data_IF_715347176201
#
_entry.id   IF_715347176201
#
_cell.length_a   1.000
_cell.length_b   1.000
_cell.length_c   1.000
_cell.angle_alpha   90.00
_cell.angle_beta   90.00
_cell.angle_gamma   90.00
#
_symmetry.space_group_name_H-M   'P 1'
#
loop_
_entity.id
_entity.type
_entity.pdbx_description
1 polymer ?
#
# COMPACT_ATOMS: atom_id res chain seq x y z
N UNK A 1 -45.88 -41.97 61.39
CA UNK A 1 -46.09 -40.54 60.72
C UNK A 1 -44.82 -40.94 60.07
N UNK A 2 -45.06 -40.91 58.04
CA UNK A 2 -44.47 -40.62 57.16
C UNK A 2 -43.09 -40.06 57.33
N UNK A 3 -42.58 -40.50 56.09
CA UNK A 3 -42.22 -40.88 55.01
C UNK A 3 -40.92 -40.50 54.29
N UNK A 4 -40.09 -41.44 53.55
CA UNK A 4 -39.26 -40.73 52.64
C UNK A 4 -38.66 -39.93 52.48
N UNK A 5 -37.29 -39.47 51.46
CA UNK A 5 -36.35 -40.12 50.70
C UNK A 5 -35.80 -39.41 49.40
N UNK A 6 -34.55 -39.68 49.40
CA UNK A 6 -33.43 -38.86 48.97
C UNK A 6 -33.62 -37.85 47.30
N UNK A 7 -33.00 -37.09 47.10
CA UNK A 7 -32.33 -36.61 46.03
C UNK A 7 -31.36 -35.80 45.80
N UNK A 8 -30.65 -35.83 44.95
CA UNK A 8 -29.03 -35.36 44.42
C UNK A 8 -29.84 -34.07 44.08
N UNK A 9 -28.90 -32.96 44.16
CA UNK A 9 -28.97 -31.59 43.54
C UNK A 9 -28.02 -31.72 41.86
N UNK A 10 -28.34 -31.78 40.93
CA UNK A 10 -27.85 -31.39 40.06
C UNK A 10 -28.33 -30.34 39.22
N UNK A 11 -27.04 -29.06 39.56
CA UNK A 11 -27.26 -28.02 38.64
C UNK A 11 -25.83 -27.45 38.05
N UNK A 12 -25.44 -28.09 36.94
CA UNK A 12 -25.27 -27.16 35.61
C UNK A 12 -24.50 -25.91 35.74
N UNK A 13 -23.05 -26.28 35.45
CA UNK A 13 -21.91 -26.05 35.65
C UNK A 13 -21.82 -25.29 34.39
N UNK A 14 -22.59 -24.25 34.02
CA UNK A 14 -22.37 -22.94 32.15
C UNK A 14 -20.92 -23.06 32.21
N UNK A 15 -19.91 -23.95 31.78
CA UNK A 15 -18.87 -23.59 30.80
C UNK A 15 -19.41 -22.55 29.83
N UNK A 16 -19.03 -21.15 29.80
CA UNK A 16 -18.84 -19.99 28.82
C UNK A 16 -17.78 -20.81 28.39
N UNK A 17 -18.07 -21.56 27.34
CA UNK A 17 -17.16 -21.33 26.07
C UNK A 17 -16.21 -20.34 25.56
N UNK A 18 -15.54 -19.26 26.34
CA UNK A 18 -15.23 -18.14 25.57
C UNK A 18 -14.82 -18.62 23.97
N UNK A 19 -15.22 -18.78 23.28
CA UNK A 19 -15.13 -19.62 22.05
C UNK A 19 -14.27 -17.80 21.83
N UNK A 20 -12.94 -17.99 21.08
CA UNK A 20 -12.07 -17.13 20.81
C UNK A 20 -12.83 -17.22 19.90
N UNK A 21 -13.12 -15.26 19.74
CA UNK A 21 -13.53 -15.15 18.20
C UNK A 21 -12.64 -14.43 17.82
N UNK A 22 -12.50 -16.02 16.88
CA UNK A 22 -11.87 -15.70 15.51
C UNK A 22 -11.98 -14.05 14.42
N UNK A 23 -11.36 -13.40 14.45
CA UNK A 23 -11.47 -12.50 14.11
C UNK A 23 -12.09 -12.69 12.22
N UNK A 24 -13.39 -12.63 11.82
CA UNK A 24 -13.79 -13.02 11.14
C UNK A 24 -12.83 -12.37 9.63
N UNK A 25 -12.28 -13.44 8.84
CA UNK A 25 -11.90 -12.47 7.88
C UNK A 25 -12.45 -12.01 6.96
N UNK A 26 -12.56 -10.98 6.95
CA UNK A 26 -13.74 -9.69 6.38
C UNK A 26 -13.43 -9.26 4.87
N UNK A 27 -14.02 -9.63 3.90
CA UNK A 27 -13.75 -8.87 3.04
C UNK A 27 -13.99 -6.95 2.53
N UNK A 28 -12.74 -6.53 2.44
CA UNK A 28 -12.49 -5.33 2.44
C UNK A 28 -12.36 -4.63 1.13
N UNK A 29 -11.99 -4.94 0.10
CA UNK A 29 -12.52 -4.55 -1.62
C UNK A 29 -12.60 -5.84 -2.48
N UNK A 30 -12.72 -5.64 -4.16
CA UNK A 30 -12.57 -6.38 -4.84
C UNK A 30 -11.82 -5.52 -6.15
N UNK A 31 -10.96 -6.52 -6.61
CA UNK A 31 -9.69 -5.85 -7.22
C UNK A 31 -9.65 -6.59 -8.35
N UNK A 32 -9.84 -6.38 -9.76
CA UNK A 32 -10.08 -7.30 -11.04
C UNK A 32 -10.75 -8.77 -10.82
N UNK A 33 -11.66 -8.59 -9.92
CA UNK A 33 -12.70 -9.51 -9.84
C UNK A 33 -12.05 -10.33 -8.57
N UNK A 34 -11.25 -10.47 -8.29
CA UNK A 34 -10.18 -10.89 -6.80
C UNK A 34 -10.55 -10.12 -5.74
N UNK A 35 -10.75 -11.09 -4.72
CA UNK A 35 -11.22 -10.57 -2.85
C UNK A 35 -9.91 -10.04 -2.87
N UNK A 36 -9.43 -9.21 -1.73
CA UNK A 36 -9.55 -8.65 -0.54
C UNK A 36 -9.47 -8.62 0.58
N UNK A 37 -9.01 -9.00 1.39
CA UNK A 37 -9.62 -9.94 2.66
C UNK A 37 -8.80 -8.88 3.90
N UNK A 38 -9.16 -8.47 4.88
CA UNK A 38 -8.33 -8.01 6.31
C UNK A 38 -7.02 -8.60 5.98
N UNK A 39 -7.14 -10.01 6.20
CA UNK A 39 -5.92 -10.93 6.53
C UNK A 39 -4.92 -10.01 5.13
N UNK A 40 -5.77 -10.21 4.14
CA UNK A 40 -4.21 -9.81 3.16
C UNK A 40 -3.79 -8.17 3.06
N UNK A 41 -4.27 -7.78 3.96
CA UNK A 41 -3.49 -6.27 4.11
C UNK A 41 -3.25 -6.00 5.46
N UNK A 42 -3.26 -6.97 6.23
CA UNK A 42 -2.81 -7.43 7.80
C UNK A 42 -1.25 -7.89 7.92
N UNK A 43 -0.35 -7.18 8.62
CA UNK A 43 1.11 -7.85 9.10
C UNK A 43 1.09 -8.47 10.17
N UNK A 44 2.19 -9.02 10.18
CA UNK A 44 2.44 -10.30 11.53
C UNK A 44 2.16 -9.49 12.71
N UNK A 45 2.16 -9.71 14.22
CA UNK A 45 2.27 -9.50 15.17
C UNK A 45 3.40 -9.31 15.21
N UNK A 46 4.98 -9.61 15.01
CA UNK A 46 6.29 -9.21 14.82
C UNK A 46 6.40 -8.19 14.51
N UNK A 47 6.22 -7.87 13.12
CA UNK A 47 5.94 -6.54 12.14
C UNK A 47 5.05 -5.49 13.05
N UNK A 48 4.11 -5.54 13.16
CA UNK A 48 2.94 -4.70 14.03
C UNK A 48 4.20 -3.99 15.13
N UNK A 49 4.67 -5.00 16.08
CA UNK A 49 5.38 -4.68 17.01
C UNK A 49 6.35 -3.36 16.75
N UNK A 50 7.14 -3.75 15.91
CA UNK A 50 8.67 -3.37 15.19
C UNK A 50 8.40 -2.02 14.17
N UNK A 51 6.79 -1.94 14.17
CA UNK A 51 6.22 -0.13 13.14
C UNK A 51 5.88 0.32 14.71
N UNK A 52 5.36 0.01 15.76
CA UNK A 52 4.55 0.81 16.67
C UNK A 52 5.57 1.15 17.61
N UNK A 53 6.88 0.36 17.58
CA UNK A 53 8.06 1.35 18.56
C UNK A 53 8.84 1.88 17.64
N UNK A 54 8.85 1.73 15.85
CA UNK A 54 9.98 2.27 15.10
C UNK A 54 9.16 3.85 14.99
N UNK A 55 7.68 3.66 14.93
CA UNK A 55 7.13 4.97 14.44
C UNK A 55 6.47 5.70 15.91
N UNK A 56 7.30 5.22 16.96
CA UNK A 56 6.55 5.91 18.40
C UNK A 56 5.02 5.82 18.46
N UNK A 57 4.41 4.96 18.24
CA UNK A 57 2.82 4.73 17.64
C UNK A 57 2.21 4.07 18.67
N UNK A 58 0.94 3.83 18.91
CA UNK A 58 0.32 3.01 18.82
C UNK A 58 0.02 1.82 18.23
N UNK A 59 -0.29 0.72 18.77
CA UNK A 59 -0.48 -0.77 17.88
C UNK A 59 -1.83 -0.64 16.98
N UNK A 60 -2.70 0.18 17.44
CA UNK A 60 -3.78 0.20 16.66
C UNK A 60 -3.41 2.06 16.02
N UNK A 61 -3.02 2.84 16.10
CA UNK A 61 -2.23 3.29 15.15
C UNK A 61 -1.85 2.57 13.69
N UNK A 62 -0.52 2.08 14.45
CA UNK A 62 0.57 1.37 13.28
C UNK A 62 -0.35 0.23 12.37
N UNK A 63 -1.69 -0.33 13.10
CA UNK A 63 -2.05 -1.38 12.22
C UNK A 63 -2.92 -0.76 11.16
N UNK A 64 -3.64 0.30 11.44
CA UNK A 64 -4.48 1.23 10.74
C UNK A 64 -3.65 1.81 9.52
N UNK A 65 -2.41 2.31 9.91
CA UNK A 65 -1.52 3.59 8.72
C UNK A 65 -1.22 2.24 8.23
N UNK A 66 -0.73 0.50 8.49
CA UNK A 66 -0.44 -0.24 7.77
C UNK A 66 -1.16 -0.54 6.51
N UNK A 67 -2.44 -0.99 6.82
CA UNK A 67 -3.83 -2.11 6.44
C UNK A 67 -4.27 -0.58 4.88
N UNK A 68 -4.11 0.68 5.59
CA UNK A 68 -4.82 1.48 4.61
C UNK A 68 -3.41 1.70 3.58
N UNK A 69 -2.06 2.02 4.09
CA UNK A 69 -1.04 1.70 3.17
C UNK A 69 -0.86 0.76 2.18
N UNK A 70 -1.22 -0.51 2.89
CA UNK A 70 -1.50 -1.74 2.30
C UNK A 70 -2.37 -2.40 0.76
N UNK A 71 -3.53 -1.72 1.09
CA UNK A 71 -5.02 -1.61 0.16
C UNK A 71 -4.31 -0.49 -0.66
N UNK A 72 -3.87 0.34 -0.39
CA UNK A 72 -3.62 1.88 -0.94
C UNK A 72 -2.71 0.96 -2.23
N UNK A 73 -1.80 0.83 -2.02
CA UNK A 73 -0.42 -0.10 -2.42
C UNK A 73 -0.79 -0.90 -3.64
N UNK A 74 -1.82 -2.35 -3.36
CA UNK A 74 -2.23 -2.88 -3.93
C UNK A 74 -2.82 -2.30 -5.06
N UNK A 75 -4.18 -1.88 -4.59
CA UNK A 75 -4.81 -1.31 -5.81
C UNK A 75 -3.82 -0.71 -6.73
N UNK A 76 -3.04 0.67 -6.39
CA UNK A 76 -2.46 1.59 -7.52
C UNK A 76 -1.50 0.39 -8.25
N UNK A 77 -0.72 -0.58 -7.67
CA UNK A 77 -0.28 -0.94 -8.68
C UNK A 77 -0.64 -1.92 -9.56
N UNK A 78 -1.54 -2.56 -9.19
CA UNK A 78 -2.56 -3.32 -10.09
C UNK A 78 -3.08 -2.59 -11.38
N UNK A 79 -3.84 -1.10 -11.20
CA UNK A 79 -4.48 -0.58 -11.87
C UNK A 79 -3.19 0.47 -12.66
N UNK A 80 -2.20 0.97 -12.07
CA UNK A 80 -1.17 1.07 -12.84
C UNK A 80 -0.58 0.20 -13.77
N UNK A 81 -0.30 -0.93 -13.35
CA UNK A 81 0.18 -2.27 -14.22
C UNK A 81 -0.74 -2.55 -15.89
N UNK A 82 -2.12 -2.46 -15.13
CA UNK A 82 -2.79 -2.85 -16.23
C UNK A 82 -3.03 -1.65 -17.52
N UNK A 83 -3.13 -0.14 -16.46
CA UNK A 83 -3.20 1.07 -17.25
C UNK A 83 -1.99 1.23 -18.31
N UNK A 84 -0.40 0.98 -17.88
CA UNK A 84 0.83 0.66 -18.34
C UNK A 84 1.01 -0.49 -19.61
N UNK A 85 0.32 -1.16 -19.64
CA UNK A 85 -0.10 -2.17 -20.70
C UNK A 85 -1.03 -1.69 -21.71
N UNK A 86 -2.13 -1.17 -21.31
CA UNK A 86 -2.96 -0.73 -21.93
C UNK A 86 -2.49 0.69 -22.85
N UNK A 87 -1.21 1.46 -22.62
CA UNK A 87 -0.68 2.09 -23.15
C UNK A 87 0.47 2.16 -24.21
N UNK A 88 0.76 0.08 -23.95
CA UNK A 88 1.81 -0.44 -24.13
C UNK A 88 3.20 0.71 -24.20
N UNK A 89 3.01 0.77 -22.78
CA UNK A 89 4.46 1.32 -22.21
C UNK A 89 5.70 0.39 -22.08
N UNK A 90 6.77 0.55 -22.65
CA UNK A 90 7.85 -0.01 -22.58
C UNK A 90 8.51 0.44 -21.60
N UNK A 91 9.26 0.00 -20.69
CA UNK A 91 10.13 0.65 -20.07
C UNK A 91 11.30 1.15 -21.21
N UNK A 92 12.16 2.14 -20.55
CA UNK A 92 13.32 2.67 -21.22
C UNK A 92 14.15 2.00 -20.45
N UNK A 93 15.18 1.33 -20.99
CA UNK A 93 16.42 0.41 -20.60
C UNK A 93 16.94 1.91 -20.28
N UNK A 94 17.26 2.60 -21.15
CA UNK A 94 18.49 4.01 -20.95
C UNK A 94 18.44 4.69 -19.45
N UNK A 95 16.94 5.03 -19.64
CA UNK A 95 16.58 5.32 -18.09
C UNK A 95 16.84 4.32 -16.57
N UNK A 96 16.01 3.56 -17.01
CA UNK A 96 16.93 2.33 -16.29
C UNK A 96 18.40 2.31 -15.81
N UNK A 97 19.76 2.54 -16.55
CA UNK A 97 20.85 2.40 -16.46
C UNK A 97 21.20 3.66 -15.98
N UNK A 98 20.64 4.91 -16.63
CA UNK A 98 20.58 5.90 -16.10
C UNK A 98 20.30 6.32 -14.15
N UNK A 99 19.29 5.47 -13.61
CA UNK A 99 18.93 5.92 -12.75
C UNK A 99 19.70 5.02 -12.08
N UNK A 100 20.12 3.68 -12.29
CA UNK A 100 21.60 2.98 -11.59
C UNK A 100 22.67 3.53 -11.62
N UNK A 101 22.99 4.37 -12.16
CA UNK A 101 24.35 5.05 -12.62
C UNK A 101 24.35 6.15 -11.53
N UNK A 102 22.79 6.98 -10.89
CA UNK A 102 22.64 8.13 -9.69
C UNK A 102 23.02 7.68 -8.30
N UNK A 103 21.75 6.37 -8.14
CA UNK A 103 21.69 5.95 -6.88
C UNK A 103 22.14 4.07 -6.40
N UNK A 104 22.83 3.57 -7.75
CA UNK A 104 23.08 2.13 -7.43
C UNK A 104 24.20 2.27 -6.04
N UNK A 105 25.28 3.08 -6.30
CA UNK A 105 25.73 3.13 -5.21
C UNK A 105 25.55 3.44 -3.61
N UNK A 106 24.60 4.12 -3.68
CA UNK A 106 23.60 4.40 -2.26
C UNK A 106 22.71 3.42 -1.83
N UNK A 107 22.22 3.16 -2.82
CA UNK A 107 21.15 1.79 -2.56
C UNK A 107 22.31 0.61 -2.13
N UNK A 108 23.21 0.28 -2.77
CA UNK A 108 24.36 -0.57 -2.27
C UNK A 108 24.67 -0.90 -0.93
N UNK A 109 25.42 0.60 -0.67
CA UNK A 109 25.92 1.38 0.43
C UNK A 109 24.58 1.02 1.78
N UNK A 110 23.13 1.38 1.49
CA UNK A 110 22.27 0.91 2.70
C UNK A 110 21.72 -0.61 2.51
N UNK A 111 21.47 -1.16 1.47
CA UNK A 111 21.78 -2.87 1.76
C UNK A 111 22.70 -3.13 2.86
N UNK A 112 24.01 -2.79 2.66
CA UNK A 112 25.50 -3.71 3.40
C UNK A 112 24.94 -3.45 5.06
N UNK A 113 24.82 -2.04 5.48
CA UNK A 113 24.57 -1.60 6.88
C UNK A 113 23.19 -2.31 7.09
N UNK A 114 21.61 -2.81 6.28
CA UNK A 114 20.67 -3.02 6.82
C UNK A 114 20.94 -4.87 7.06
N UNK A 115 21.89 -5.52 5.92
CA UNK A 115 22.28 -7.02 6.25
C UNK A 115 22.62 -6.94 7.37
N UNK A 116 24.05 -6.33 7.34
CA UNK A 116 24.26 -6.33 9.09
C UNK A 116 23.37 -6.26 10.32
N UNK A 117 22.08 -5.38 10.16
CA UNK A 117 21.48 -5.31 11.00
C UNK A 117 20.62 -6.52 11.10
N UNK A 118 20.55 -7.04 10.00
CA UNK A 118 19.52 -8.49 10.03
C UNK A 118 19.87 -9.67 10.57
N UNK A 119 21.07 -9.48 10.51
CA UNK A 119 22.24 -10.83 11.27
C UNK A 119 21.84 -10.75 12.57
N UNK A 120 20.90 -9.63 13.56
CA UNK A 120 20.32 -10.13 15.23
C UNK A 120 19.01 -9.73 14.92
N UNK A 121 18.49 -9.78 13.95
CA UNK A 121 16.62 -10.04 13.74
C UNK A 121 16.60 -11.02 12.90
N UNK A 122 16.28 -12.09 13.49
CA UNK A 122 15.96 -13.42 12.49
C UNK A 122 14.94 -13.43 11.24
N UNK A 123 14.45 -12.57 10.64
CA UNK A 123 13.47 -12.28 9.92
C UNK A 123 13.87 -11.75 8.39
N UNK A 124 14.11 -13.14 7.62
CA UNK A 124 14.55 -12.56 6.15
C UNK A 124 13.50 -11.62 5.15
N UNK A 125 13.50 -10.52 5.11
CA UNK A 125 12.71 -9.69 3.83
C UNK A 125 13.05 -9.64 2.78
N UNK A 126 12.57 -10.53 1.77
CA UNK A 126 13.58 -10.70 0.39
C UNK A 126 13.54 -8.99 0.06
N UNK A 127 14.81 -9.07 -0.28
CA UNK A 127 15.07 -7.01 -0.79
C UNK A 127 15.32 -7.18 -2.31
N UNK A 128 14.57 -6.70 -2.87
CA UNK A 128 14.60 -6.30 -4.42
C UNK A 128 16.18 -5.89 -4.92
N UNK A 129 16.61 -6.35 -6.01
CA UNK A 129 17.70 -6.13 -6.76
C UNK A 129 17.89 -4.64 -6.85
N UNK A 130 18.98 -4.19 -7.25
CA UNK A 130 19.25 -2.47 -7.96
C UNK A 130 18.40 -2.77 -8.67
N UNK A 131 18.24 -3.67 -9.81
CA UNK A 131 17.41 -3.71 -11.03
C UNK A 131 16.23 -3.39 -10.73
N UNK A 132 15.58 -4.43 -9.99
CA UNK A 132 13.99 -4.33 -9.90
C UNK A 132 13.74 -3.20 -9.55
N UNK A 133 14.40 -2.56 -8.44
CA UNK A 133 14.21 -1.17 -8.04
C UNK A 133 14.01 0.01 -8.81
N UNK A 134 14.94 -0.07 -9.94
CA UNK A 134 15.70 0.94 -10.92
C UNK A 134 14.08 0.72 -12.18
N UNK A 135 14.01 -0.31 -12.36
CA UNK A 135 12.84 -0.62 -13.58
C UNK A 135 11.72 -0.04 -13.00
N UNK A 136 11.41 -0.34 -11.51
CA UNK A 136 9.50 0.08 -10.74
C UNK A 136 9.91 1.21 -10.83
N UNK A 137 11.07 2.39 -10.36
CA UNK A 137 11.11 3.75 -10.13
C UNK A 137 10.95 4.38 -11.94
N UNK A 138 11.43 3.82 -12.79
CA UNK A 138 11.26 4.43 -14.49
C UNK A 138 9.87 3.87 -14.55
N UNK A 139 9.66 2.82 -14.43
CA UNK A 139 7.88 2.75 -14.76
C UNK A 139 7.27 3.25 -14.01
N UNK A 140 7.16 3.96 -12.95
CA UNK A 140 6.06 4.81 -11.82
C UNK A 140 6.46 6.26 -12.82
N UNK A 141 7.77 7.01 -12.83
CA UNK A 141 7.91 7.73 -13.67
C UNK A 141 7.15 7.62 -14.63
N UNK A 142 7.56 6.60 -15.79
CA UNK A 142 6.85 6.61 -17.53
C UNK A 142 4.66 6.94 -17.02
N UNK A 143 4.73 6.16 -16.22
CA UNK A 143 2.79 6.41 -15.65
C UNK A 143 2.94 7.72 -15.52
N UNK A 144 3.47 8.23 -14.80
CA UNK A 144 3.09 9.33 -14.23
C UNK A 144 3.19 10.61 -15.21
N UNK A 145 3.89 10.23 -16.05
CA UNK A 145 4.02 11.15 -17.65
C UNK A 145 2.94 11.09 -18.26
N UNK A 146 2.71 9.48 -18.13
CA UNK A 146 1.51 9.34 -19.54
C UNK A 146 -0.06 9.05 -18.96
N UNK A 147 0.16 9.68 -18.00
CA UNK A 147 -0.95 10.07 -16.99
C UNK A 147 -1.15 11.56 -17.04
N UNK A 148 -0.39 12.29 -16.63
CA UNK A 148 -0.61 13.40 -17.07
C UNK A 148 -0.36 13.84 -18.70
N UNK A 149 0.01 13.77 -19.49
CA UNK A 149 -0.18 13.57 -20.50
C UNK A 149 -1.65 13.42 -21.09
N UNK A 150 -2.53 12.31 -20.79
CA UNK A 150 -3.63 12.05 -21.07
C UNK A 150 -4.69 12.77 -20.04
N UNK A 151 -4.20 12.84 -18.92
CA UNK A 151 -5.68 13.41 -18.08
C UNK A 151 -5.33 14.99 -17.66
N UNK A 152 -3.97 15.21 -17.76
CA UNK A 152 -3.75 16.38 -16.72
C UNK A 152 -4.02 16.32 -15.78
N UNK A 153 -4.14 17.94 -15.12
CA UNK A 153 -4.91 18.32 -13.79
C UNK A 153 -3.81 18.80 -12.67
N UNK A 154 -3.97 18.25 -11.47
CA UNK A 154 -3.37 19.46 -10.63
C UNK A 154 -1.98 18.06 -10.14
N UNK A 155 -0.68 18.54 -10.76
CA UNK A 155 0.51 17.79 -9.25
C UNK A 155 0.64 18.41 -8.28
N UNK A 156 1.21 17.34 -7.31
CA UNK A 156 1.53 17.93 -6.05
C UNK A 156 3.10 17.88 -6.05
N UNK A 157 3.89 17.87 -5.16
CA UNK A 157 5.00 17.08 -4.18
C UNK A 157 4.92 16.46 -3.53
N UNK A 158 5.56 15.28 -3.82
CA UNK A 158 6.19 14.11 -2.61
C UNK A 158 7.49 14.07 -2.68
N UNK A 159 8.21 13.41 -1.48
CA UNK A 159 9.23 13.54 -1.38
C UNK A 159 9.89 12.20 -2.08
N UNK A 160 9.21 11.00 -2.19
CA UNK A 160 9.62 9.67 -2.98
C UNK A 160 9.26 10.41 -4.67
N UNK A 161 8.18 11.25 -4.78
CA UNK A 161 8.00 11.59 -6.07
C UNK A 161 7.53 12.86 -6.62
N UNK A 162 8.83 14.40 -6.96
CA UNK A 162 8.70 15.20 -6.64
C UNK A 162 7.12 16.05 -7.53
N UNK A 163 7.05 14.75 -8.36
CA UNK A 163 5.48 15.82 -8.99
C UNK A 163 5.25 14.21 -9.49
N UNK A 164 4.31 14.36 -8.30
CA UNK A 164 3.09 13.40 -8.38
C UNK A 164 1.48 13.42 -9.06
N UNK A 165 1.19 13.40 -10.14
CA UNK A 165 -0.08 14.11 -10.88
C UNK A 165 -1.23 13.68 -10.42
N UNK A 166 -1.82 13.81 -9.18
CA UNK A 166 -2.80 13.40 -8.24
C UNK A 166 -4.15 13.17 -8.93
N UNK A 167 -4.55 14.53 -9.40
CA UNK A 167 -5.62 14.46 -10.21
C UNK A 167 -5.76 13.48 -11.72
N UNK A 168 -4.65 13.30 -12.30
CA UNK A 168 -4.38 12.40 -13.37
C UNK A 168 -4.85 10.90 -12.55
N UNK A 169 -4.19 10.46 -11.84
CA UNK A 169 -4.87 9.41 -11.17
C UNK A 169 -5.97 9.22 -10.32
N UNK A 170 -6.36 10.33 -9.60
CA UNK A 170 -8.06 10.34 -9.14
C UNK A 170 -8.97 10.44 -10.43
N UNK A 171 -8.87 10.57 -11.29
CA UNK A 171 -9.50 10.24 -13.06
C UNK A 171 -9.28 8.88 -13.38
N UNK A 172 -8.41 8.24 -12.95
CA UNK A 172 -8.08 6.97 -13.62
C UNK A 172 -8.32 5.67 -12.78
N UNK A 173 -8.49 6.05 -11.59
CA UNK A 173 -9.06 5.64 -10.90
C UNK A 173 -11.00 5.35 -10.62
N UNK A 174 -11.15 6.65 -11.02
CA UNK A 174 -12.74 6.46 -10.93
C UNK A 174 -12.93 5.96 -12.19
N UNK A 175 -12.59 5.71 -13.52
CA UNK A 175 -12.35 5.37 -14.78
C UNK A 175 -12.70 3.92 -14.30
N UNK A 176 -11.60 3.17 -13.58
CA UNK A 176 -10.87 1.56 -13.31
C UNK A 176 -12.37 1.24 -12.24
N UNK A 177 -13.20 2.12 -11.17
CA UNK A 177 -13.97 1.54 -10.35
C UNK A 177 -15.34 1.77 -11.12
N UNK A 178 -15.58 2.67 -12.11
CA UNK A 178 -17.01 2.90 -12.92
C UNK A 178 -16.82 1.63 -13.90
N UNK A 179 -15.77 1.25 -14.22
CA UNK A 179 -15.80 -0.60 -15.51
C UNK A 179 -15.54 -1.42 -14.65
N UNK A 180 -16.13 -0.90 -13.10
CA UNK A 180 -15.87 -2.65 -11.86
C UNK A 180 -14.67 -3.55 -11.86
N UNK A 181 -13.52 -2.34 -12.13
CA UNK A 181 -12.21 -3.29 -11.73
C UNK A 181 -11.87 -3.41 -10.32
N UNK A 182 -12.09 -2.37 -9.80
CA UNK A 182 -12.32 -2.23 -8.61
C UNK A 182 -13.27 -2.07 -7.88
N UNK A 183 -13.45 -2.25 -6.24
CA UNK A 183 -14.28 -1.54 -5.46
C UNK A 183 -13.72 -1.86 -3.80
N UNK A 184 -13.88 -0.42 -2.80
CA UNK A 184 -13.31 -0.43 -1.80
C UNK A 184 -14.83 -0.89 -1.23
N UNK A 185 -15.16 -1.84 -0.09
CA UNK A 185 -16.74 -2.28 -0.16
C UNK A 185 -16.33 -1.97 1.69
N UNK A 186 -15.43 -1.63 2.02
CA UNK A 186 -15.42 -1.52 3.36
C UNK A 186 -15.36 0.41 3.46
N UNK A 187 -16.34 1.15 4.01
CA UNK A 187 -16.35 2.17 4.22
C UNK A 187 -15.52 3.31 4.77
N UNK A 188 -14.34 3.11 6.03
CA UNK A 188 -13.27 2.64 6.61
C UNK A 188 -12.45 3.07 5.37
N UNK A 189 -12.03 2.43 4.41
CA UNK A 189 -11.20 2.01 3.56
C UNK A 189 -11.18 2.92 2.81
N UNK A 190 -12.31 2.97 2.15
CA UNK A 190 -12.83 3.86 0.94
C UNK A 190 -12.43 5.64 1.08
N UNK A 191 -13.13 5.83 2.20
CA UNK A 191 -13.23 7.08 2.73
C UNK A 191 -11.75 7.76 3.11
N UNK A 192 -10.46 7.11 3.53
CA UNK A 192 -9.27 6.95 4.12
C UNK A 192 -8.34 7.02 2.27
N UNK A 193 -8.76 6.16 1.60
CA UNK A 193 -8.44 5.81 0.28
C UNK A 193 -8.60 6.92 -0.85
N UNK A 194 -9.53 7.54 -0.49
CA UNK A 194 -10.09 8.63 -1.59
C UNK A 194 -9.48 10.28 -1.60
N UNK A 195 -9.55 9.84 0.00
CA UNK A 195 -8.95 11.17 0.65
C UNK A 195 -7.53 11.77 0.12
N UNK A 196 -6.50 11.04 -0.35
CA UNK A 196 -5.38 11.34 -1.35
C UNK A 196 -5.69 11.59 -2.26
N UNK A 197 -6.85 11.57 -3.12
CA UNK A 197 -6.98 11.74 -4.30
C UNK A 197 -8.35 12.72 -4.42
N UNK A 198 -8.68 13.15 -3.61
CA UNK A 198 -9.74 14.02 -3.70
C UNK A 198 -9.16 15.54 -3.20
N UNK A 199 -9.48 16.83 -3.43
CA UNK A 199 -9.33 18.07 -3.18
C UNK A 199 -9.86 18.66 -1.51
N UNK A 200 -8.91 19.56 -0.72
CA UNK A 200 -7.98 20.60 -1.26
C UNK A 200 -6.43 19.72 -1.19
N UNK A 201 -5.96 19.77 -2.12
CA UNK A 201 -4.69 19.31 -2.46
C UNK A 201 -3.43 20.05 -1.60
N UNK A 202 -2.50 19.46 -0.72
CA UNK A 202 -1.38 19.76 0.66
C UNK A 202 -0.33 20.22 -1.11
N UNK A 203 0.46 20.72 -1.15
CA UNK A 203 2.18 20.88 -1.81
C UNK A 203 1.40 21.08 -3.44
N UNK A 204 0.33 21.67 -3.72
CA UNK A 204 0.23 21.81 -5.16
C UNK A 204 1.80 22.53 -6.28
N UNK A 205 1.83 21.96 -6.90
CA UNK A 205 2.92 23.13 -7.77
C UNK A 205 2.43 23.92 -8.84
N UNK A 206 2.53 24.67 -8.87
CA UNK A 206 2.25 25.76 -10.29
C UNK A 206 2.62 25.39 -11.42
N UNK A 207 1.83 25.79 -12.54
CA UNK A 207 1.78 24.82 -13.76
C UNK A 207 3.73 25.09 -14.42
N UNK A 208 4.05 26.43 -14.47
CA UNK A 208 5.92 26.39 -14.78
C UNK A 208 6.41 25.62 -14.37
N UNK A 209 6.14 25.21 -13.09
CA UNK A 209 7.20 24.06 -12.47
C UNK A 209 7.16 22.83 -12.28
N UNK A 210 6.02 21.79 -13.64
CA UNK A 210 5.33 20.94 -13.77
C UNK A 210 6.13 20.56 -15.13
N UNK A 211 7.01 19.83 -14.86
CA UNK A 211 7.99 19.02 -16.45
C UNK A 211 8.06 18.05 -16.11
N UNK A 212 7.58 16.70 -17.17
CA UNK A 212 7.38 15.68 -17.32
C UNK A 212 8.05 15.24 -18.53
N UNK A 213 9.09 16.10 -19.00
CA UNK A 213 9.91 15.94 -19.99
C UNK A 213 11.28 15.22 -19.90
N UNK A 214 12.16 15.72 -19.03
CA UNK A 214 12.93 14.06 -18.25
C UNK A 214 12.28 13.70 -16.70
N UNK A 215 13.05 12.50 -16.30
CA UNK A 215 13.12 12.67 -14.77
C UNK A 215 13.89 13.23 -13.57
N UNK A 216 12.93 13.09 -12.97
CA UNK A 216 13.72 14.25 -11.51
C UNK A 216 14.81 13.83 -11.09
N UNK A 217 15.68 13.07 -10.87
CA UNK A 217 16.63 12.69 -10.88
C UNK A 217 17.90 12.89 -12.07
N UNK A 218 17.34 13.15 -13.53
CA UNK A 218 18.04 13.85 -14.18
C UNK A 218 18.48 15.39 -14.44
N UNK A 219 17.66 16.08 -13.77
CA UNK A 219 17.55 17.51 -13.69
C UNK A 219 18.97 17.79 -12.39
N UNK A 220 19.46 18.61 -12.90
CA UNK A 220 20.58 19.23 -12.58
C UNK A 220 20.29 20.00 -11.05
#
# INVERSE_FOLDING_TARGET
MIRYLSRFMVAFFILLLSMPTHAQDTLVATLFGEDIRLSDISPSDAQLNEMAKMNSASKDMALAQFRHGRLAETILKKITEDYASKQNLEIDSELVEKFKEKFGPELAASRKESDERKENVGEKVPQKSIDDIATEQVRHWQVNKALYENFGGTVIFQQSDPQFPVQAYETLLKRYQKEGKFEILNDRYSAVFWEAFEPPFSFQLSADQVDFSDPWWLTE
#
